data_IF_320774905860
#
_entry.id   IF_320774905860
#
_cell.length_a   1.000
_cell.length_b   1.000
_cell.length_c   1.000
_cell.angle_alpha   90.00
_cell.angle_beta   90.00
_cell.angle_gamma   90.00
#
_symmetry.space_group_name_H-M   'P 1'
#
loop_
_entity.id
_entity.type
_entity.pdbx_description
1 polymer ?
#
# COMPACT_ATOMS: atom_id res chain seq x y z
N UNK A 1 -22.93 56.18 30.00
CA UNK A 1 -23.59 55.13 28.91
C UNK A 1 -21.97 54.62 28.15
N UNK A 2 -20.96 55.28 28.48
CA UNK A 2 -19.27 54.77 27.76
C UNK A 2 -19.25 53.70 28.49
N UNK A 3 -19.25 53.13 30.10
CA UNK A 3 -18.72 51.99 30.45
C UNK A 3 -19.63 50.89 30.29
N UNK A 4 -20.83 51.23 29.75
CA UNK A 4 -21.61 50.40 29.34
C UNK A 4 -21.61 49.53 28.29
N UNK A 5 -21.07 50.39 27.30
CA UNK A 5 -20.54 50.38 25.70
C UNK A 5 -18.99 49.65 25.93
N UNK A 6 -17.98 49.87 26.84
CA UNK A 6 -17.11 49.19 26.70
C UNK A 6 -16.83 47.85 27.16
N UNK A 7 -17.79 47.13 28.10
CA UNK A 7 -17.89 46.76 28.92
C UNK A 7 -18.59 45.06 27.59
N UNK A 8 -19.64 45.78 26.73
CA UNK A 8 -19.99 44.63 25.92
C UNK A 8 -19.26 44.36 24.22
N UNK A 9 -18.39 45.53 24.54
CA UNK A 9 -17.21 45.55 23.69
C UNK A 9 -16.32 44.38 23.84
N UNK A 10 -15.75 44.12 25.43
CA UNK A 10 -14.97 43.09 26.03
C UNK A 10 -15.62 42.01 26.14
N UNK A 11 -16.95 41.66 26.32
CA UNK A 11 -17.60 40.61 26.25
C UNK A 11 -17.57 40.28 24.44
N UNK A 12 -18.15 40.90 23.69
CA UNK A 12 -18.07 40.52 21.91
C UNK A 12 -16.54 40.06 21.77
N UNK A 13 -15.58 40.68 22.24
CA UNK A 13 -14.02 40.40 21.87
C UNK A 13 -13.72 38.69 22.66
N UNK A 14 -13.96 38.66 23.40
CA UNK A 14 -13.94 37.28 24.42
C UNK A 14 -14.66 36.62 23.94
N UNK A 15 -16.32 36.83 23.51
CA UNK A 15 -16.66 35.62 22.30
C UNK A 15 -16.07 34.89 21.46
N UNK A 16 -15.99 36.13 20.21
CA UNK A 16 -14.60 35.99 19.43
C UNK A 16 -13.47 35.63 19.25
N UNK A 17 -12.75 35.50 20.32
CA UNK A 17 -11.55 34.63 20.53
C UNK A 17 -12.03 33.48 20.95
N UNK A 18 -13.33 33.12 21.78
CA UNK A 18 -13.52 31.43 22.10
C UNK A 18 -13.87 30.88 20.65
N UNK A 19 -14.79 31.98 19.99
CA UNK A 19 -14.81 30.73 18.48
C UNK A 19 -13.96 30.77 17.23
N UNK A 20 -12.76 31.00 17.91
CA UNK A 20 -11.36 31.04 17.05
C UNK A 20 -10.81 29.91 17.03
N UNK A 21 -11.02 28.90 18.13
CA UNK A 21 -10.37 27.66 18.98
C UNK A 21 -11.40 26.32 18.26
N UNK A 22 -12.04 25.96 17.62
CA UNK A 22 -12.34 24.77 17.20
C UNK A 22 -11.12 24.61 16.09
N UNK A 23 -9.76 23.95 16.70
CA UNK A 23 -8.50 23.12 16.48
C UNK A 23 -9.12 21.93 16.13
N UNK A 24 -9.81 21.94 14.99
CA UNK A 24 -10.11 20.63 14.56
C UNK A 24 -8.69 19.78 14.70
N UNK A 25 -8.82 18.55 15.74
CA UNK A 25 -7.52 18.13 15.95
C UNK A 25 -7.05 17.46 14.53
N UNK A 26 -6.01 18.44 14.17
CA UNK A 26 -5.05 17.67 13.08
C UNK A 26 -5.47 15.79 12.58
N UNK A 27 -5.26 15.40 11.52
CA UNK A 27 -5.15 14.07 11.29
C UNK A 27 -4.20 13.79 11.73
N UNK A 28 -4.00 12.70 12.06
CA UNK A 28 -2.54 11.65 12.08
C UNK A 28 -2.90 10.61 11.86
N UNK A 29 -2.00 9.64 11.12
CA UNK A 29 -1.96 8.29 11.04
C UNK A 29 -1.75 7.62 12.24
N UNK A 30 -2.29 6.55 12.19
CA UNK A 30 -2.43 5.43 13.20
C UNK A 30 -2.24 4.34 12.93
N UNK A 31 -2.16 3.18 13.67
CA UNK A 31 -1.09 1.41 13.37
C UNK A 31 -1.81 1.31 12.41
N UNK A 32 -3.14 0.98 12.34
CA UNK A 32 -3.92 0.27 11.80
C UNK A 32 -4.15 0.90 10.26
N UNK A 33 -3.62 1.91 9.96
CA UNK A 33 -3.23 2.89 8.74
C UNK A 33 -2.23 2.05 7.82
N UNK A 34 -1.63 1.36 8.61
CA UNK A 34 -0.69 0.87 8.13
C UNK A 34 -0.62 -0.82 8.37
N UNK A 35 -2.10 -1.59 8.43
CA UNK A 35 -3.12 -2.67 8.13
C UNK A 35 -3.89 -2.79 6.57
N UNK A 36 -4.05 -4.14 6.65
CA UNK A 36 -5.37 -4.37 5.51
C UNK A 36 -5.79 -5.23 6.06
N UNK A 37 -7.29 -5.82 6.12
CA UNK A 37 -7.90 -6.84 7.03
C UNK A 37 -7.51 -7.55 8.21
N UNK A 38 -6.90 -6.59 8.66
CA UNK A 38 -6.23 -7.34 10.28
C UNK A 38 -5.14 -7.99 10.01
N UNK A 39 -4.25 -7.81 9.23
CA UNK A 39 -2.96 -8.42 8.16
C UNK A 39 -1.53 -6.88 8.47
N UNK A 40 -0.73 -6.90 9.23
CA UNK A 40 0.49 -6.08 9.31
C UNK A 40 1.21 -6.24 8.53
N UNK A 41 2.30 -5.17 7.58
CA UNK A 41 3.39 -5.46 7.35
C UNK A 41 4.41 -5.78 8.40
N UNK A 42 5.39 -7.07 8.37
CA UNK A 42 5.74 -7.47 8.66
C UNK A 42 5.37 -9.12 9.37
N UNK A 43 4.00 -9.26 9.44
CA UNK A 43 3.36 -10.57 9.49
C UNK A 43 3.95 -11.90 8.73
N UNK A 44 3.57 -12.70 9.56
CA UNK A 44 3.96 -13.93 8.65
C UNK A 44 2.54 -14.31 7.93
N UNK A 45 3.34 -15.16 6.45
CA UNK A 45 2.31 -15.66 5.59
C UNK A 45 1.63 -16.80 6.58
N UNK A 46 1.68 -16.83 7.44
CA UNK A 46 0.73 -17.73 8.45
C UNK A 46 -0.68 -17.30 8.74
N UNK A 47 0.10 -15.97 9.70
CA UNK A 47 -1.06 -14.83 10.04
C UNK A 47 -1.74 -14.22 8.32
N UNK A 48 -1.40 -14.38 7.68
CA UNK A 48 -2.26 -14.04 6.17
C UNK A 48 -3.06 -15.02 5.71
N UNK A 49 -3.04 -16.22 5.71
CA UNK A 49 -3.49 -17.16 5.23
C UNK A 49 -4.71 -17.31 6.32
N UNK A 50 -4.34 -17.16 7.57
CA UNK A 50 -5.67 -17.18 8.48
C UNK A 50 -6.76 -16.06 8.76
N UNK A 51 -6.10 -14.86 7.88
CA UNK A 51 -6.86 -14.01 7.97
C UNK A 51 -7.69 -13.85 6.58
N UNK A 52 -7.24 -13.85 5.72
CA UNK A 52 -7.32 -13.33 4.35
C UNK A 52 -7.79 -15.09 3.47
N UNK A 53 -8.00 -15.77 4.18
CA UNK A 53 -7.92 -17.13 3.56
C UNK A 53 -7.62 -17.83 2.63
N UNK A 54 -8.09 -18.62 1.46
CA UNK A 54 -7.30 -19.02 0.15
C UNK A 54 -7.32 -18.10 -1.13
N UNK A 55 -5.80 -17.46 -0.98
CA UNK A 55 -6.52 -16.95 -2.38
C UNK A 55 -6.65 -17.47 -3.99
N UNK A 56 -6.96 -16.92 -5.00
CA UNK A 56 -7.17 -17.32 -5.99
C UNK A 56 -6.02 -18.01 -6.92
N UNK A 57 -4.44 -17.49 -6.86
CA UNK A 57 -3.64 -17.95 -7.09
C UNK A 57 -2.69 -17.12 -6.70
N UNK A 58 -0.92 -17.75 -6.48
CA UNK A 58 -0.43 -16.47 -6.47
C UNK A 58 0.74 -16.47 -7.90
N UNK A 59 1.63 -15.68 -7.06
CA UNK A 59 2.78 -15.87 -8.38
C UNK A 59 4.27 -14.57 -7.94
N UNK A 60 5.24 -15.42 -8.57
CA UNK A 60 6.44 -14.84 -8.21
C UNK A 60 6.87 -13.61 -8.82
N UNK A 61 7.40 -12.35 -8.25
CA UNK A 61 7.24 -11.11 -8.70
C UNK A 61 8.72 -10.75 -8.46
N UNK A 62 9.54 -10.13 -8.81
CA UNK A 62 10.09 -8.22 -8.41
C UNK A 62 9.52 -7.13 -8.36
N UNK A 63 9.19 -6.74 -7.19
CA UNK A 63 8.68 -5.50 -6.89
C UNK A 63 10.17 -4.89 -6.31
N UNK A 64 10.14 -3.88 -7.03
CA UNK A 64 11.10 -2.98 -6.20
C UNK A 64 12.33 -3.50 -6.10
N UNK A 65 12.91 -4.12 -6.70
CA UNK A 65 14.14 -4.98 -6.39
C UNK A 65 13.65 -5.71 -5.51
N UNK A 66 12.81 -6.30 -5.02
CA UNK A 66 12.61 -7.27 -4.10
C UNK A 66 11.74 -8.38 -4.78
N UNK A 67 12.21 -9.90 -4.46
CA UNK A 67 11.75 -10.68 -4.63
C UNK A 67 10.40 -11.02 -3.67
N UNK A 68 9.08 -11.22 -4.39
CA UNK A 68 8.09 -11.49 -3.93
C UNK A 68 7.33 -12.95 -3.88
N UNK A 69 6.73 -13.05 -3.14
CA UNK A 69 5.10 -13.81 -3.89
C UNK A 69 3.82 -12.94 -3.30
N UNK A 70 3.14 -13.26 -4.31
CA UNK A 70 2.25 -11.87 -4.45
C UNK A 70 0.89 -12.72 -4.52
N UNK A 71 0.10 -13.02 -3.68
CA UNK A 71 -0.72 -13.65 -3.50
C UNK A 71 -2.32 -12.90 -4.11
N UNK A 72 -3.36 -13.39 -5.09
CA UNK A 72 -4.24 -12.25 -5.50
C UNK A 72 -5.52 -12.94 -5.07
N UNK A 73 -6.57 -12.14 -4.86
CA UNK A 73 -7.88 -12.47 -4.02
C UNK A 73 -8.81 -12.32 -4.89
N UNK A 74 -9.98 -12.69 -4.54
CA UNK A 74 -11.32 -12.65 -5.57
C UNK A 74 -11.64 -11.06 -5.85
N UNK A 75 -11.44 -10.13 -4.57
CA UNK A 75 -11.81 -8.87 -4.55
C UNK A 75 -11.15 -8.15 -5.29
N UNK A 76 -10.05 -8.77 -6.37
CA UNK A 76 -8.62 -8.10 -6.74
C UNK A 76 -7.95 -7.41 -5.92
N UNK A 77 -8.25 -7.67 -4.84
CA UNK A 77 -6.84 -7.46 -3.68
C UNK A 77 -5.63 -7.95 -3.73
N UNK A 78 -4.23 -7.83 -3.85
CA UNK A 78 -3.06 -8.24 -3.65
C UNK A 78 -2.19 -8.40 -2.23
N UNK A 79 -1.60 -8.88 -1.72
CA UNK A 79 -1.10 -9.17 -1.08
C UNK A 79 0.65 -9.70 -1.02
N UNK A 80 1.72 -8.94 -1.20
CA UNK A 80 2.78 -9.59 -1.18
C UNK A 80 3.97 -10.08 -0.24
N UNK A 81 3.89 -11.14 0.09
CA UNK A 81 5.53 -11.56 1.06
C UNK A 81 6.51 -11.65 0.57
N UNK A 82 7.80 -11.39 1.41
CA UNK A 82 8.91 -11.34 0.51
C UNK A 82 9.16 -12.93 0.84
N UNK A 83 10.05 -13.16 0.02
CA UNK A 83 10.63 -14.56 -0.34
C UNK A 83 11.61 -15.03 0.32
N UNK A 84 12.43 -13.90 0.73
CA UNK A 84 13.67 -13.99 1.40
C UNK A 84 13.52 -14.60 3.15
N UNK A 85 12.01 -13.94 3.48
CA UNK A 85 12.21 -13.89 5.02
C UNK A 85 10.59 -14.62 5.67
N UNK A 86 9.64 -14.26 4.74
CA UNK A 86 8.22 -15.19 4.71
C UNK A 86 7.49 -14.61 5.21
N UNK A 87 7.93 -12.62 5.04
CA UNK A 87 7.05 -11.78 6.07
C UNK A 87 6.18 -11.02 5.11
N UNK A 88 5.04 -10.30 5.56
CA UNK A 88 4.19 -9.54 4.34
C UNK A 88 4.99 -8.25 4.23
N UNK A 89 4.76 -7.73 3.06
CA UNK A 89 5.49 -6.60 2.86
C UNK A 89 4.99 -5.71 1.34
N UNK A 90 3.85 -6.32 1.26
CA UNK A 90 3.30 -4.84 -0.18
C UNK A 90 1.86 -5.45 0.26
N UNK A 91 1.05 -4.13 0.03
CA UNK A 91 -0.81 -4.74 0.13
C UNK A 91 -1.02 -3.72 -1.15
N UNK A 92 -1.98 -4.06 -2.03
CA UNK A 92 -2.83 -3.24 -3.20
C UNK A 92 -4.04 -3.68 -3.00
N UNK A 93 -4.94 -2.59 -3.02
CA UNK A 93 -6.39 -3.18 -2.63
C UNK A 93 -6.84 -2.31 -3.98
N UNK A 94 -8.47 -2.98 -4.37
CA UNK A 94 -9.19 -2.36 -5.14
C UNK A 94 -10.19 -1.29 -4.23
N UNK A 95 -9.62 -0.21 -4.71
CA UNK A 95 -10.27 1.16 -4.14
C UNK A 95 -11.97 1.05 -4.39
N UNK A 96 -12.00 0.71 -5.91
CA UNK A 96 -13.58 0.81 -5.88
C UNK A 96 -14.46 -0.40 -4.90
N UNK A 97 -13.89 -1.30 -3.88
CA UNK A 97 -14.77 -2.15 -3.26
C UNK A 97 -14.19 -1.81 -1.68
N UNK A 98 -13.00 -1.39 -1.74
CA UNK A 98 -12.04 -1.42 -0.39
C UNK A 98 -12.42 -0.03 0.29
N UNK A 99 -12.55 0.14 1.49
CA UNK A 99 -13.02 1.15 2.76
C UNK A 99 -12.19 1.20 3.65
N UNK A 100 -11.21 2.09 3.28
CA UNK A 100 -9.83 2.30 4.87
C UNK A 100 -10.69 3.29 5.57
N UNK A 101 -10.21 3.20 6.51
CA UNK A 101 -10.57 4.32 8.09
C UNK A 101 -11.05 5.12 7.87
N UNK A 102 -12.37 5.51 8.43
CA UNK A 102 -13.40 6.71 8.23
C UNK A 102 -13.45 6.89 7.05
N UNK A 103 -14.16 6.05 6.23
CA UNK A 103 -14.79 5.47 5.10
C UNK A 103 -14.12 6.45 4.09
N UNK A 104 -12.52 6.42 4.05
CA UNK A 104 -11.91 6.88 3.44
C UNK A 104 -11.98 5.73 2.09
N UNK A 105 -12.75 5.96 0.70
CA UNK A 105 -12.54 5.34 -0.65
C UNK A 105 -12.30 6.28 -1.87
N UNK A 106 -12.17 5.90 -2.96
CA UNK A 106 -11.84 6.49 -4.32
C UNK A 106 -12.55 7.59 -4.38
N UNK A 107 -12.28 9.04 -4.85
CA UNK A 107 -12.83 10.08 -4.94
C UNK A 107 -12.64 10.87 -3.33
N UNK A 108 -11.96 10.31 -2.71
CA UNK A 108 -11.86 11.31 -1.12
C UNK A 108 -11.59 12.56 -1.37
N UNK A 109 -11.78 13.24 -0.49
CA UNK A 109 -11.23 14.68 -1.23
C UNK A 109 -10.00 14.83 -0.45
N UNK A 110 -8.82 15.77 -0.80
CA UNK A 110 -8.02 16.45 -0.26
C UNK A 110 -8.16 17.05 1.09
N UNK A 111 -9.64 17.40 1.43
CA UNK A 111 -9.58 18.52 2.74
C UNK A 111 -9.76 17.22 3.66
N UNK A 112 -11.17 16.11 3.33
CA UNK A 112 -10.87 14.57 3.77
C UNK A 112 -10.06 13.68 4.62
N UNK A 113 -9.16 13.45 3.32
CA UNK A 113 -7.66 12.90 3.52
C UNK A 113 -6.59 13.58 4.80
N UNK A 114 -6.92 15.17 3.98
CA UNK A 114 -6.29 15.78 5.44
C UNK A 114 -6.74 15.93 6.84
N UNK A 115 -7.87 15.59 6.56
CA UNK A 115 -8.87 15.60 8.38
C UNK A 115 -8.54 14.37 8.55
N UNK A 116 -8.20 13.37 8.42
CA UNK A 116 -8.03 11.55 8.80
C UNK A 116 -6.26 11.32 8.87
N UNK A 117 -5.73 11.82 7.84
CA UNK A 117 -4.39 11.13 7.95
C UNK A 117 -3.60 12.23 8.31
N UNK A 118 -3.80 13.59 8.22
CA UNK A 118 -3.31 14.89 8.53
C UNK A 118 -2.14 15.44 7.29
N UNK A 119 -2.52 16.54 7.83
CA UNK A 119 -1.83 17.55 6.21
C UNK A 119 -0.19 16.93 5.74
N UNK A 120 0.04 16.42 4.68
CA UNK A 120 1.39 16.27 4.17
C UNK A 120 1.42 16.70 2.33
N UNK A 121 2.93 16.71 2.40
CA UNK A 121 2.83 17.34 0.99
C UNK A 121 2.99 16.64 -0.25
N UNK A 122 2.18 16.90 -1.28
CA UNK A 122 2.52 15.89 -2.84
C UNK A 122 3.91 15.52 -3.08
N UNK A 123 4.00 14.53 -3.23
CA UNK A 123 5.36 13.59 -3.77
C UNK A 123 5.17 13.18 -4.89
N UNK A 124 5.97 13.24 -6.25
CA UNK A 124 6.03 12.77 -6.96
C UNK A 124 6.92 11.65 -7.33
N UNK A 125 6.23 10.52 -7.39
CA UNK A 125 6.86 8.89 -7.26
C UNK A 125 6.62 7.97 -8.84
N UNK A 126 7.55 7.64 -9.14
CA UNK A 126 7.24 6.93 -10.38
C UNK A 126 5.71 7.21 -11.32
N UNK A 127 5.80 8.70 -11.93
CA UNK A 127 4.95 9.31 -12.65
C UNK A 127 3.67 9.45 -11.81
N UNK A 128 3.24 9.65 -10.92
CA UNK A 128 2.52 9.67 -9.84
C UNK A 128 2.85 10.84 -9.32
N UNK A 129 1.41 11.24 -8.39
CA UNK A 129 1.24 11.91 -7.12
C UNK A 129 0.88 11.10 -6.05
N UNK A 130 1.76 11.19 -4.91
CA UNK A 130 1.46 10.91 -3.83
C UNK A 130 1.33 11.73 -2.44
N UNK A 131 0.54 11.29 -1.23
CA UNK A 131 0.58 11.74 -0.23
C UNK A 131 1.51 10.17 0.59
N UNK A 132 2.44 10.36 0.93
CA UNK A 132 3.39 9.58 1.51
C UNK A 132 3.18 9.51 3.18
N UNK A 133 2.72 8.48 4.14
CA UNK A 133 2.86 8.62 5.22
C UNK A 133 3.69 7.36 5.64
N UNK A 134 4.48 7.90 6.79
CA UNK A 134 5.46 6.34 7.69
C UNK A 134 5.08 6.52 8.73
N UNK A 135 4.69 4.88 8.83
CA UNK A 135 4.46 4.21 10.15
C UNK A 135 5.94 4.57 11.56
N UNK A 136 4.95 5.12 12.64
CA UNK A 136 5.86 5.97 13.59
C UNK A 136 6.74 4.72 14.04
N UNK A 137 8.28 4.67 14.16
CA UNK A 137 8.94 3.50 14.66
C UNK A 137 9.85 2.41 13.69
N UNK A 138 8.85 2.65 12.23
CA UNK A 138 8.92 1.34 11.66
C UNK A 138 9.23 2.42 10.19
N UNK A 139 10.72 3.00 9.91
CA UNK A 139 10.68 4.41 9.06
C UNK A 139 10.49 3.85 7.44
N UNK A 140 10.27 2.59 6.93
CA UNK A 140 10.65 2.19 5.75
C UNK A 140 8.82 1.05 5.65
N UNK A 141 8.05 1.29 6.62
CA UNK A 141 6.56 1.14 6.43
C UNK A 141 5.52 2.40 6.19
N UNK A 142 5.26 2.28 4.61
CA UNK A 142 4.64 3.32 4.38
C UNK A 142 3.02 2.85 3.79
N UNK A 143 2.04 3.91 4.00
CA UNK A 143 1.19 4.50 3.65
C UNK A 143 0.91 5.35 2.43
N UNK A 144 0.57 4.95 1.46
CA UNK A 144 0.97 5.74 -0.01
C UNK A 144 -0.72 5.91 -0.18
N UNK A 145 -0.67 7.05 -0.60
CA UNK A 145 -2.33 7.76 -1.06
C UNK A 145 -1.75 8.17 -2.46
N UNK A 146 -2.20 7.47 -3.87
CA UNK A 146 -2.26 8.26 -4.93
C UNK A 146 -3.44 9.37 -5.38
N UNK A 147 -2.81 10.36 -5.65
CA UNK A 147 -4.05 11.43 -6.03
C UNK A 147 -3.95 12.30 -7.43
N UNK A 148 -4.98 13.21 -7.47
CA UNK A 148 -5.28 13.26 -8.80
C UNK A 148 -4.30 14.62 -8.55
N UNK A 149 -3.89 14.73 -10.18
CA UNK A 149 -2.79 16.08 -9.92
C UNK A 149 -3.48 17.41 -9.95
N UNK A 150 -4.66 17.53 -10.34
CA UNK A 150 -5.33 18.50 -10.31
C UNK A 150 -6.08 18.85 -9.23
N UNK A 151 -7.04 18.19 -8.55
CA UNK A 151 -7.57 18.57 -7.46
C UNK A 151 -7.16 17.81 -6.03
N UNK A 152 -6.26 16.89 -6.05
CA UNK A 152 -5.98 15.76 -5.73
C UNK A 152 -6.86 14.83 -4.47
N UNK A 153 -7.90 14.32 -5.08
CA UNK A 153 -8.73 13.74 -4.97
C UNK A 153 -7.77 12.06 -5.02
N UNK A 154 -8.56 11.49 -3.99
CA UNK A 154 -7.71 9.72 -4.00
C UNK A 154 -8.16 8.72 -5.37
N UNK A 155 -7.23 8.57 -5.77
CA UNK A 155 -7.12 7.81 -6.71
C UNK A 155 -6.97 5.81 -6.05
N UNK A 156 -6.08 5.88 -5.57
CA UNK A 156 -5.69 4.58 -5.09
C UNK A 156 -5.20 4.39 -4.05
N UNK A 157 -5.08 3.44 -3.05
CA UNK A 157 -4.59 3.38 -2.13
C UNK A 157 -3.26 2.56 -2.30
N UNK A 158 -2.17 2.19 -1.47
CA UNK A 158 -1.19 1.45 -1.11
C UNK A 158 -0.73 1.18 0.41
N UNK A 159 -0.29 0.64 0.74
CA UNK A 159 0.41 -0.48 1.99
C UNK A 159 1.58 -0.65 1.70
N UNK A 160 3.04 -0.63 1.55
CA UNK A 160 3.83 -1.27 1.48
C UNK A 160 5.18 -0.73 2.52
N UNK A 161 6.01 -2.12 2.70
CA UNK A 161 7.42 -1.96 3.14
C UNK A 161 8.70 -2.25 2.31
N UNK A 162 8.03 -2.09 0.77
CA UNK A 162 9.34 -2.04 0.07
C UNK A 162 9.96 -0.52 -0.30
N UNK A 163 11.26 -0.58 -0.54
CA UNK A 163 11.85 1.05 -0.84
C UNK A 163 11.24 1.31 -2.04
N UNK A 164 10.94 2.73 -1.80
CA UNK A 164 10.37 3.47 -2.14
C UNK A 164 10.84 4.32 -3.62
N UNK A 165 12.50 4.20 -3.14
CA UNK A 165 13.49 4.83 -4.37
C UNK A 165 14.83 4.17 -3.85
N UNK A 166 15.83 4.50 -4.50
CA UNK A 166 17.09 3.94 -4.49
C UNK A 166 17.87 4.36 -3.14
N UNK A 167 17.47 6.04 -2.68
CA UNK A 167 18.31 6.02 -1.62
C UNK A 167 17.59 5.68 -0.05
N UNK A 168 16.51 4.96 -0.60
CA UNK A 168 15.49 4.35 0.85
C UNK A 168 16.04 2.67 0.85
N UNK A 169 16.59 2.42 -0.63
CA UNK A 169 16.85 1.25 -0.99
C UNK A 169 18.31 0.73 -0.17
N UNK A 170 19.26 1.86 -0.01
CA UNK A 170 20.84 1.77 0.20
C UNK A 170 20.42 2.01 1.78
N UNK A 171 19.46 2.66 2.35
CA UNK A 171 19.45 3.04 4.15
C UNK A 171 18.63 1.63 4.55
N UNK A 172 18.33 0.65 3.98
CA UNK A 172 17.49 -0.76 4.27
C UNK A 172 18.89 -1.73 3.71
N UNK A 173 19.53 -1.50 3.23
CA UNK A 173 20.64 -2.51 2.72
C UNK A 173 21.42 -2.19 3.97
N UNK A 174 22.14 -1.06 4.29
CA UNK A 174 22.71 -0.41 5.34
C UNK A 174 22.24 -1.10 6.92
N UNK A 175 20.83 -0.84 6.52
CA UNK A 175 20.54 -1.63 8.30
C UNK A 175 20.41 -2.88 8.17
N UNK A 176 20.61 -3.85 7.24
CA UNK A 176 20.64 -5.23 6.91
C UNK A 176 19.37 -5.67 6.85
N UNK A 177 18.19 -5.13 6.44
CA UNK A 177 17.18 -5.66 5.85
C UNK A 177 17.10 -6.88 5.08
N UNK A 178 16.92 -8.05 5.77
CA UNK A 178 16.85 -9.57 5.19
C UNK A 178 15.93 -9.36 4.31
N UNK A 179 14.82 -8.63 3.18
CA UNK A 179 14.23 -8.30 2.56
C UNK A 179 14.33 -7.95 0.91
N UNK A 180 16.15 -7.49 1.26
CA UNK A 180 17.37 -7.02 0.15
C UNK A 180 17.89 -7.77 0.14
N UNK A 181 18.32 -9.27 0.53
CA UNK A 181 19.26 -10.19 0.36
C UNK A 181 18.69 -11.34 -0.51
N UNK A 182 20.10 -11.17 -1.53
CA UNK A 182 19.53 -11.76 -2.83
C UNK A 182 19.04 -13.13 -2.22
N UNK A 183 18.19 -13.81 -2.61
CA UNK A 183 18.03 -15.27 -1.90
C UNK A 183 18.43 -15.90 -3.08
N UNK A 184 19.52 -16.63 -2.79
CA UNK A 184 20.17 -17.38 -3.84
C UNK A 184 19.13 -19.16 -4.02
N UNK A 185 18.19 -18.85 -3.69
CA UNK A 185 16.82 -19.64 -4.33
C UNK A 185 16.66 -19.56 -5.75
N UNK A 186 17.20 -19.71 -6.42
CA UNK A 186 16.79 -20.19 -7.82
C UNK A 186 15.70 -21.07 -8.06
N UNK A 187 14.65 -20.82 -7.81
CA UNK A 187 13.42 -21.57 -7.95
C UNK A 187 12.86 -20.85 -9.33
N UNK A 188 13.52 -21.52 -9.77
CA UNK A 188 12.93 -21.71 -11.38
C UNK A 188 11.95 -23.09 -11.25
N UNK A 189 11.10 -22.96 -10.31
CA UNK A 189 10.44 -23.45 -10.26
C UNK A 189 9.46 -23.36 -11.86
N UNK A 190 10.16 -23.60 -12.84
CA UNK A 190 9.19 -24.39 -13.94
C UNK A 190 8.28 -24.63 -13.62
N UNK A 191 6.98 -23.97 -13.82
CA UNK A 191 5.75 -25.00 -13.76
C UNK A 191 6.20 -26.18 -15.08
N UNK A 192 6.20 -27.36 -13.91
CA UNK A 192 7.15 -28.81 -14.56
C UNK A 192 5.53 -29.45 -14.98
N UNK A 193 5.57 -28.75 -16.27
CA UNK A 193 4.16 -29.74 -17.24
C UNK A 193 4.72 -30.89 -17.18
N UNK A 194 3.30 -31.82 -16.47
CA UNK A 194 3.44 -33.38 -16.65
C UNK A 194 3.55 -33.44 -18.16
N UNK A 195 4.97 -33.55 -18.34
CA UNK A 195 4.70 -34.13 -20.00
C UNK A 195 4.68 -36.18 -19.94
N UNK A 196 4.62 -36.36 -19.06
CA UNK A 196 4.20 -38.11 -19.10
C UNK A 196 2.98 -38.62 -19.86
N UNK A 197 1.89 -37.69 -19.97
CA UNK A 197 0.76 -37.89 -20.43
C UNK A 197 1.06 -37.32 -22.31
N UNK A 198 2.29 -36.41 -22.62
CA UNK A 198 2.16 -36.41 -23.98
C UNK A 198 2.87 -37.80 -24.97
N UNK A 199 2.06 -38.06 -25.96
CA UNK A 199 2.54 -38.77 -26.72
C UNK A 199 3.78 -38.64 -27.27
N UNK A 200 5.11 -39.45 -27.02
CA UNK A 200 6.24 -39.76 -27.44
C UNK A 200 6.58 -40.23 -28.75
N UNK A 201 7.12 -38.98 -29.42
CA UNK A 201 6.95 -39.04 -31.05
C UNK A 201 6.63 -40.14 -31.69
N UNK A 202 5.50 -40.75 -31.98
CA UNK A 202 5.26 -41.10 -33.58
C UNK A 202 6.10 -40.38 -34.26
N UNK A 203 7.24 -40.41 -35.15
CA UNK A 203 7.78 -39.79 -36.44
C UNK A 203 6.44 -39.69 -36.84
N UNK A 204 5.99 -38.06 -37.37
CA UNK A 204 5.93 -37.69 -38.40
C UNK A 204 5.49 -37.77 -39.63
N UNK A 205 4.76 -38.83 -39.99
CA UNK A 205 5.67 -38.94 -41.74
C UNK A 205 5.03 -37.99 -42.56
N UNK A 206 5.17 -36.71 -42.40
CA UNK A 206 4.96 -36.00 -43.78
C UNK A 206 4.73 -36.64 -45.24
N UNK A 207 4.17 -37.53 -45.48
CA UNK A 207 4.02 -37.95 -46.83
C UNK A 207 3.15 -36.57 -47.46
N UNK A 208 4.24 -35.78 -48.49
CA UNK A 208 3.95 -35.08 -49.12
C UNK A 208 3.24 -35.62 -49.96
N UNK A 209 2.06 -35.25 -50.71
CA UNK A 209 1.01 -35.24 -51.74
C UNK A 209 1.87 -34.56 -53.00
N UNK A 210 2.88 -35.42 -53.56
CA UNK A 210 3.80 -35.22 -55.12
C UNK A 210 2.37 -34.98 -55.79
N UNK A 211 2.29 -33.94 -56.12
CA UNK A 211 1.70 -33.58 -57.86
C UNK A 211 2.51 -32.36 -58.36
#
# INVERSE_FOLDING_TARGET
MVRKLSLLLLLLLTIAAMLSTVCLAAGKVIDEDFSCKGVMLGDSEGILQSKWGESLYDKIAVKQGVKVRTYVYKDRSEVSVAVADGRVVDFTVDMEKYVARNNVRQGATKFWLEKIYGKKQRQFLDGDYYLIYNRENHPHQHLLLKVDAGDGHLLDLRITGLPLNEAERAAMREEGDPILQESDADDTGFMNIDMSSLPQDDTVRLEGLGR
#
